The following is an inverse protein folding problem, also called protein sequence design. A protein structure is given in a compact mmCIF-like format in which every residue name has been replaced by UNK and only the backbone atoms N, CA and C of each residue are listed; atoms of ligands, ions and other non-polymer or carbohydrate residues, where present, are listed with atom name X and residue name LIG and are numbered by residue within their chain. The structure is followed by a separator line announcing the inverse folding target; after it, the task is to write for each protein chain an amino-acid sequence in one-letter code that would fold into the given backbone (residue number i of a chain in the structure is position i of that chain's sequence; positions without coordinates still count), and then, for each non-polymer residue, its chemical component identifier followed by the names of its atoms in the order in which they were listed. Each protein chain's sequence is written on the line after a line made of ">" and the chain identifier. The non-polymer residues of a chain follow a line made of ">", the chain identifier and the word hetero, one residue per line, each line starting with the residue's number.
data_IF_095997290606
#
_entry.id   IF_095997290606
#
_cell.length_a   1.000
_cell.length_b   1.000
_cell.length_c   1.000
_cell.angle_alpha   90.00
_cell.angle_beta   90.00
_cell.angle_gamma   90.00
#
_symmetry.space_group_name_H-M   'P 1'
#
loop_
_entity.id
_entity.type
_entity.pdbx_description
1 polymer ?
#
# COMPACT_ATOMS: atom_id res chain seq x y z
N UNK A 1 7.74 -3.13 12.28
CA UNK A 1 7.11 -4.24 12.81
C UNK A 1 6.32 -4.69 12.14
N UNK A 2 6.46 -5.98 11.87
CA UNK A 2 5.62 -6.96 10.98
C UNK A 2 4.20 -7.63 11.61
N UNK A 3 3.59 -8.53 10.47
CA UNK A 3 2.35 -8.64 11.30
C UNK A 3 2.17 -9.76 12.40
N UNK A 4 3.27 -10.87 12.31
CA UNK A 4 3.61 -11.88 12.89
C UNK A 4 4.23 -11.02 14.42
N UNK A 5 5.00 -9.79 14.34
CA UNK A 5 4.79 -9.43 15.80
C UNK A 5 4.20 -8.66 16.58
N UNK A 6 3.09 -8.58 15.76
CA UNK A 6 1.81 -8.33 16.66
C UNK A 6 0.24 -9.40 16.82
N UNK A 7 0.36 -10.43 16.30
CA UNK A 7 0.14 -11.85 16.39
C UNK A 7 0.83 -12.56 18.00
N UNK A 8 2.04 -12.06 17.99
CA UNK A 8 2.73 -13.05 19.09
C UNK A 8 2.48 -12.11 20.37
N UNK A 9 1.44 -11.37 20.54
CA UNK A 9 1.31 -10.91 21.93
C UNK A 9 -0.51 -10.48 22.26
N UNK A 10 -1.43 -11.66 21.51
CA UNK A 10 -2.72 -11.49 21.60
C UNK A 10 -2.97 -12.71 22.56
N UNK A 11 -3.64 -12.17 23.54
CA UNK A 11 -3.74 -13.18 24.53
C UNK A 11 -4.42 -15.09 24.37
N UNK A 12 -3.73 -15.43 24.93
CA UNK A 12 -4.15 -16.84 24.65
C UNK A 12 -5.62 -17.33 25.50
N UNK A 13 -6.83 -17.41 24.94
CA UNK A 13 -7.88 -17.62 25.66
C UNK A 13 -8.29 -19.43 25.64
N UNK A 14 -7.46 -20.30 26.48
CA UNK A 14 -7.96 -22.04 26.65
C UNK A 14 -8.11 -22.73 25.21
N UNK A 15 -7.35 -23.17 24.57
CA UNK A 15 -6.96 -24.15 24.01
C UNK A 15 -7.93 -25.46 24.78
N UNK A 16 -8.71 -25.86 23.64
CA UNK A 16 -9.19 -27.30 23.03
C UNK A 16 -9.51 -27.15 22.08
N UNK A 17 -9.50 -28.50 20.88
CA UNK A 17 -10.04 -28.37 19.37
C UNK A 17 -9.61 -27.74 18.52
N UNK A 18 -9.29 -26.53 18.64
CA UNK A 18 -9.57 -25.24 17.09
C UNK A 18 -7.86 -24.91 16.21
N UNK A 19 -6.79 -25.38 17.11
CA UNK A 19 -5.46 -25.06 16.67
C UNK A 19 -5.20 -25.01 15.11
N UNK A 20 -5.80 -26.52 14.31
CA UNK A 20 -5.37 -26.53 13.00
C UNK A 20 -6.11 -25.33 12.27
N UNK A 21 -7.34 -25.15 12.65
CA UNK A 21 -8.09 -23.89 11.66
C UNK A 21 -7.58 -23.09 12.03
N UNK A 22 -7.11 -22.38 13.10
CA UNK A 22 -6.75 -20.96 12.81
C UNK A 22 -5.18 -21.26 12.25
N UNK A 23 -4.38 -21.63 12.25
CA UNK A 23 -3.34 -21.77 11.47
C UNK A 23 -3.50 -21.66 9.71
N UNK A 24 -4.73 -22.72 9.55
CA UNK A 24 -4.82 -22.35 8.37
C UNK A 24 -6.03 -21.13 7.80
N UNK A 25 -6.63 -20.33 8.46
CA UNK A 25 -7.00 -19.55 8.40
C UNK A 25 -6.15 -17.77 8.45
N UNK A 26 -4.69 -18.20 9.15
CA UNK A 26 -3.55 -17.02 9.07
C UNK A 26 -3.39 -17.22 7.70
N UNK A 27 -2.93 -18.80 7.13
CA UNK A 27 -2.49 -18.75 5.42
C UNK A 27 -3.19 -18.56 4.52
N UNK A 28 -4.65 -18.45 4.96
CA UNK A 28 -5.49 -17.95 3.92
C UNK A 28 -5.46 -16.07 3.75
N UNK A 29 -5.52 -15.62 5.53
CA UNK A 29 -5.46 -14.47 5.50
C UNK A 29 -4.36 -14.27 4.72
N UNK A 30 -2.86 -14.35 4.59
CA UNK A 30 -1.98 -14.06 3.90
C UNK A 30 -1.96 -14.19 2.35
N UNK A 31 -2.63 -15.36 1.86
CA UNK A 31 -2.99 -15.62 0.33
C UNK A 31 -3.80 -14.25 0.49
N UNK A 32 -4.87 -13.82 1.19
CA UNK A 32 -5.99 -12.90 0.13
C UNK A 32 -5.17 -11.44 0.57
N UNK A 33 -4.24 -10.97 1.56
CA UNK A 33 -3.49 -10.11 1.67
C UNK A 33 -2.51 -9.65 0.36
N UNK A 34 -2.12 -10.89 0.23
CA UNK A 34 -1.06 -11.01 -0.75
C UNK A 34 -1.98 -10.47 -1.92
N UNK A 35 -2.75 -11.51 -2.10
CA UNK A 35 -3.83 -11.41 -3.86
C UNK A 35 -3.99 -9.87 -3.95
N UNK A 36 -4.74 -9.08 -2.75
CA UNK A 36 -5.31 -7.36 -3.04
C UNK A 36 -3.58 -7.09 -2.34
N UNK A 37 -2.54 -6.89 -1.91
CA UNK A 37 -1.46 -6.35 -2.24
C UNK A 37 -1.37 -6.41 -3.74
N UNK A 38 -1.14 -7.29 -4.77
CA UNK A 38 -1.49 -7.78 -6.10
C UNK A 38 -2.05 -6.47 -7.28
N UNK A 39 -3.22 -6.69 -6.56
CA UNK A 39 -3.90 -5.90 -7.12
C UNK A 39 -3.78 -4.17 -6.99
N UNK A 40 -3.73 -4.04 -5.30
CA UNK A 40 -3.24 -2.60 -5.37
C UNK A 40 -2.49 -1.67 -6.37
N UNK A 41 -0.97 -2.81 -6.14
CA UNK A 41 0.25 -2.87 -6.76
C UNK A 41 0.20 -2.26 -8.35
N UNK A 42 -0.74 -3.22 -8.84
CA UNK A 42 -1.01 -3.21 -10.25
C UNK A 42 -1.26 -2.33 -10.92
N UNK A 43 -2.72 -2.04 -9.71
CA UNK A 43 -3.49 -0.40 -10.29
C UNK A 43 -3.04 0.67 -9.84
N UNK A 44 -1.98 0.87 -9.07
CA UNK A 44 -1.02 1.85 -8.32
C UNK A 44 -0.18 1.95 -9.90
N UNK A 45 0.54 0.98 -10.09
CA UNK A 45 1.53 0.93 -11.47
C UNK A 45 0.90 1.19 -12.40
N UNK A 46 -0.13 1.20 -13.01
CA UNK A 46 -1.03 1.71 -14.14
C UNK A 46 -2.09 3.02 -13.96
N UNK A 47 -1.50 3.76 -12.91
CA UNK A 47 -2.50 4.72 -12.47
C UNK A 47 -1.34 5.88 -12.90
N UNK A 48 -1.36 6.31 -14.27
CA UNK A 48 -0.18 7.42 -14.94
C UNK A 48 -0.32 8.84 -14.27
N UNK A 49 -1.50 9.37 -13.70
CA UNK A 49 -1.59 10.23 -12.75
C UNK A 49 -0.67 10.30 -10.97
N UNK A 50 -0.48 9.03 -11.04
CA UNK A 50 0.12 8.67 -9.65
C UNK A 50 1.52 8.97 -10.20
N UNK A 51 1.53 8.01 -11.00
CA UNK A 51 2.93 7.76 -11.99
C UNK A 51 4.11 9.39 -12.10
N UNK A 52 3.32 10.58 -12.52
CA UNK A 52 3.82 11.40 -12.80
C UNK A 52 3.77 12.42 -11.10
N UNK A 53 2.86 12.09 -10.48
CA UNK A 53 2.81 12.95 -9.47
C UNK A 53 4.23 12.45 -8.07
N UNK A 54 4.03 10.89 -8.30
CA UNK A 54 5.37 9.97 -7.27
C UNK A 54 6.97 10.60 -7.76
N UNK A 55 6.89 10.70 -9.12
CA UNK A 55 8.38 11.28 -9.62
C UNK A 55 8.82 12.76 -9.23
N UNK A 56 7.69 13.77 -9.36
CA UNK A 56 7.65 14.96 -8.37
C UNK A 56 7.71 14.85 -7.33
N UNK A 57 7.43 14.20 -6.05
CA UNK A 57 7.76 13.84 -4.56
C UNK A 57 8.47 13.53 -4.73
N UNK A 58 8.99 12.54 -5.43
CA UNK A 58 10.74 11.60 -4.88
C UNK A 58 11.76 12.62 -5.27
N UNK A 59 11.37 13.49 -6.34
CA UNK A 59 12.71 14.30 -7.00
C UNK A 59 12.82 15.75 -6.30
N UNK A 60 11.69 16.13 -5.21
CA UNK A 60 11.39 16.93 -4.28
C UNK A 60 10.42 18.01 -4.62
N UNK A 61 9.47 18.43 -3.51
CA UNK A 61 8.45 18.83 -4.26
C UNK A 61 9.18 20.67 -4.65
N UNK A 62 8.32 20.74 -5.99
CA UNK A 62 9.16 22.09 -6.39
C UNK A 62 8.58 23.56 -5.54
N UNK A 63 9.71 24.35 -5.46
CA UNK A 63 9.48 25.62 -4.83
C UNK A 63 8.32 26.68 -5.47
N UNK A 64 8.25 26.46 -6.58
CA UNK A 64 7.76 27.63 -7.52
C UNK A 64 7.02 26.58 -8.56
N UNK A 65 5.84 27.60 -9.02
CA UNK A 65 4.88 26.99 -9.98
C UNK A 65 5.53 26.61 -11.13
N UNK A 66 6.85 27.49 -11.34
CA UNK A 66 7.42 26.99 -12.86
C UNK A 66 8.46 25.96 -12.91
N UNK A 67 8.41 25.32 -11.87
CA UNK A 67 9.23 24.00 -11.92
C UNK A 67 8.73 23.02 -11.62
N UNK A 68 7.32 23.13 -11.92
CA UNK A 68 6.17 21.99 -11.96
C UNK A 68 6.69 21.35 -13.20
N UNK A 69 6.81 19.43 -13.49
CA UNK A 69 6.92 19.39 -14.31
C UNK A 69 5.32 19.67 -15.75
N UNK A 70 5.93 19.57 -16.94
CA UNK A 70 4.42 19.99 -17.59
C UNK A 70 3.30 18.95 -17.52
N UNK A 71 4.06 17.56 -17.59
CA UNK A 71 3.28 16.28 -17.51
C UNK A 71 2.35 16.31 -16.09
N UNK A 72 3.18 17.16 -15.26
CA UNK A 72 2.23 16.92 -13.85
C UNK A 72 1.15 18.32 -13.73
N UNK A 73 1.61 19.21 -14.19
CA UNK A 73 0.74 20.64 -14.44
C UNK A 73 -0.80 20.61 -14.98
N UNK A 74 -0.85 19.22 -15.56
CA UNK A 74 -2.53 19.39 -15.61
C UNK A 74 -3.24 18.54 -14.34
N UNK A 75 -2.35 18.15 -13.77
CA UNK A 75 -3.12 17.34 -12.47
C UNK A 75 -2.91 17.56 -11.53
N UNK A 76 -2.38 18.98 -10.99
CA UNK A 76 -2.17 19.82 -10.19
C UNK A 76 -2.83 21.17 -9.69
N UNK A 77 -4.15 21.26 -11.11
CA UNK A 77 -5.15 22.23 -10.71
C UNK A 77 -4.47 23.88 -11.08
N UNK A 78 -2.75 23.49 -11.72
CA UNK A 78 -2.62 24.77 -11.51
C UNK A 78 -3.34 25.76 -12.71
N UNK A 79 -3.62 27.02 -12.35
CA UNK A 79 -3.82 27.86 -13.98
C UNK A 79 -2.84 27.72 -14.77
N UNK A 80 -3.85 27.83 -16.04
CA UNK A 80 -2.71 27.68 -17.49
C UNK A 80 -1.83 29.30 -17.56
#
# INVERSE_FOLDING_TARGET
>A
MGLADCLSRFPLENQDEKTIDEELMVLKLDTLSSSNHDKIARATQADEQFQVLSKVIIRGWPETKCEVPVEAVLFLGLPR
#
